data_IF_960185965827
#
_entry.id   IF_960185965827
#
_cell.length_a   1.000
_cell.length_b   1.000
_cell.length_c   1.000
_cell.angle_alpha   90.00
_cell.angle_beta   90.00
_cell.angle_gamma   90.00
#
_symmetry.space_group_name_H-M   'P 1'
#
loop_
_entity.id
_entity.type
_entity.pdbx_description
1 polymer ?
#
# COMPACT_ATOMS: atom_id res chain seq x y z
N UNK A 1 41.70 49.12 -48.78
CA UNK A 1 40.83 49.69 -48.06
C UNK A 1 39.78 49.00 -47.33
N UNK A 2 40.02 47.78 -46.54
CA UNK A 2 39.02 46.79 -45.80
C UNK A 2 38.13 47.51 -45.06
N UNK A 3 36.89 47.25 -44.89
CA UNK A 3 36.36 48.13 -43.98
C UNK A 3 36.06 47.49 -42.83
N UNK A 4 36.55 47.67 -41.66
CA UNK A 4 35.75 46.69 -40.31
C UNK A 4 34.33 46.25 -39.90
N UNK A 5 33.98 45.06 -40.14
CA UNK A 5 32.56 44.78 -39.49
C UNK A 5 32.97 44.76 -38.27
N UNK A 6 31.85 45.71 -37.88
CA UNK A 6 31.36 45.83 -36.48
C UNK A 6 30.39 44.66 -35.86
N UNK A 7 30.92 43.49 -35.49
CA UNK A 7 29.97 42.14 -34.29
C UNK A 7 29.68 43.38 -33.25
N UNK A 8 28.44 43.62 -33.36
CA UNK A 8 28.24 44.20 -32.18
C UNK A 8 26.54 44.49 -31.78
N UNK A 9 25.78 43.90 -32.12
CA UNK A 9 24.49 43.77 -31.39
C UNK A 9 24.58 42.56 -30.72
N UNK A 10 24.55 42.95 -28.92
CA UNK A 10 24.61 41.84 -28.38
C UNK A 10 22.90 41.71 -28.59
N UNK A 11 22.72 40.29 -28.81
CA UNK A 11 21.15 39.68 -29.08
C UNK A 11 20.62 40.25 -27.53
N UNK A 12 19.18 40.78 -28.01
CA UNK A 12 18.35 40.34 -26.53
C UNK A 12 18.66 39.08 -25.49
N UNK A 13 18.61 39.30 -24.46
CA UNK A 13 18.98 38.23 -23.39
C UNK A 13 17.27 37.82 -23.48
N UNK A 14 17.53 36.44 -23.97
CA UNK A 14 16.32 35.90 -23.85
C UNK A 14 15.34 35.61 -22.13
N UNK A 15 14.40 36.49 -22.29
CA UNK A 15 13.85 36.87 -20.64
C UNK A 15 13.32 35.26 -20.32
N UNK A 16 13.54 35.05 -19.39
CA UNK A 16 13.07 33.62 -19.19
C UNK A 16 12.15 33.92 -18.12
N UNK A 17 10.54 33.54 -18.34
CA UNK A 17 9.37 33.89 -18.09
C UNK A 17 9.19 32.41 -17.01
N UNK A 18 9.08 32.70 -15.54
CA UNK A 18 8.84 31.82 -15.23
C UNK A 18 7.62 30.78 -15.35
N UNK A 19 7.95 29.68 -15.51
CA UNK A 19 6.78 28.56 -16.11
C UNK A 19 5.97 28.64 -14.69
N UNK A 20 4.39 28.51 -14.97
CA UNK A 20 3.75 28.26 -14.44
C UNK A 20 3.91 26.99 -13.37
N UNK A 21 3.15 27.01 -12.38
CA UNK A 21 3.32 25.49 -11.24
C UNK A 21 2.38 24.29 -11.95
N UNK A 22 2.81 23.80 -11.85
CA UNK A 22 2.61 22.41 -12.99
C UNK A 22 1.63 21.58 -12.10
N UNK A 23 0.09 21.22 -11.87
CA UNK A 23 -0.46 20.50 -10.76
C UNK A 23 -0.99 19.79 -11.89
N UNK A 24 0.04 17.78 -11.35
CA UNK A 24 -0.48 16.55 -11.05
C UNK A 24 -1.67 16.34 -10.79
N UNK A 25 -2.97 16.10 -11.17
CA UNK A 25 -4.10 15.51 -10.35
C UNK A 25 -4.61 14.44 -10.96
N UNK A 26 -5.33 14.19 -10.07
CA UNK A 26 -6.37 13.10 -10.65
C UNK A 26 -7.20 13.14 -11.98
N UNK A 27 -6.90 12.55 -12.95
CA UNK A 27 -8.25 12.37 -14.34
C UNK A 27 -9.27 11.88 -13.96
N UNK A 28 -10.16 12.26 -14.89
CA UNK A 28 -11.61 11.76 -14.62
C UNK A 28 -11.99 10.40 -14.43
N UNK A 29 -10.87 9.28 -15.40
CA UNK A 29 -10.96 7.67 -15.02
C UNK A 29 -10.26 7.31 -14.09
N UNK A 30 -9.64 8.13 -12.91
CA UNK A 30 -9.03 8.18 -11.77
C UNK A 30 -10.05 7.83 -11.02
N UNK A 31 -10.59 9.07 -10.80
CA UNK A 31 -11.98 9.18 -10.26
C UNK A 31 -12.88 8.48 -10.05
N UNK A 32 -13.12 7.80 -11.27
CA UNK A 32 -14.29 6.88 -11.71
C UNK A 32 -13.90 5.12 -10.86
N UNK A 33 -12.17 5.28 -11.46
CA UNK A 33 -11.63 4.60 -10.78
C UNK A 33 -11.79 4.23 -9.00
N UNK A 34 -12.13 5.19 -8.66
CA UNK A 34 -12.17 5.48 -7.00
C UNK A 34 -13.18 4.45 -6.40
N UNK A 35 -14.30 5.16 -7.60
CA UNK A 35 -15.77 5.17 -6.79
C UNK A 35 -16.03 3.64 -7.33
N UNK A 36 -15.40 2.92 -8.13
CA UNK A 36 -15.94 1.88 -8.65
C UNK A 36 -15.11 0.70 -7.57
N UNK A 37 -13.73 1.00 -7.46
CA UNK A 37 -13.20 0.18 -6.83
C UNK A 37 -13.84 0.28 -4.73
N UNK A 38 -14.47 1.33 -4.44
CA UNK A 38 -15.18 1.60 -3.28
C UNK A 38 -16.59 0.43 -3.16
N UNK A 39 -17.19 0.57 -4.49
CA UNK A 39 -18.24 -0.46 -4.26
C UNK A 39 -17.90 -1.92 -4.56
N UNK A 40 -16.84 -2.30 -5.22
CA UNK A 40 -16.40 -3.28 -5.15
C UNK A 40 -16.02 -4.18 -3.81
N UNK A 41 -15.11 -3.23 -3.26
CA UNK A 41 -14.54 -3.48 -1.78
C UNK A 41 -15.80 -3.83 -1.09
N UNK A 42 -16.97 -3.01 -1.15
CA UNK A 42 -17.80 -2.88 -0.07
C UNK A 42 -18.51 -4.19 -0.37
N UNK A 43 -19.02 -4.62 -1.94
CA UNK A 43 -19.61 -5.66 -1.93
C UNK A 43 -18.87 -7.05 -2.06
N UNK A 44 -17.93 -7.04 -1.87
CA UNK A 44 -17.10 -8.08 -1.68
C UNK A 44 -16.68 -8.42 0.14
N UNK A 45 -16.72 -7.21 0.51
CA UNK A 45 -16.71 -7.44 2.38
C UNK A 45 -18.46 -7.94 2.66
N UNK A 46 -19.66 -7.56 2.13
CA UNK A 46 -20.61 -8.18 2.21
C UNK A 46 -20.45 -9.52 1.89
N UNK A 47 -20.21 -9.84 0.83
CA UNK A 47 -19.78 -11.38 0.42
C UNK A 47 -19.19 -12.34 1.40
N UNK A 48 -17.96 -11.83 2.15
CA UNK A 48 -17.32 -12.47 3.12
C UNK A 48 -17.84 -12.44 4.87
N UNK A 49 -18.97 -11.20 5.04
CA UNK A 49 -19.46 -11.24 5.94
C UNK A 49 -20.46 -12.39 6.06
N UNK A 50 -21.58 -12.86 4.79
CA UNK A 50 -22.75 -13.55 4.73
C UNK A 50 -21.70 -14.71 5.13
N UNK A 51 -20.85 -15.30 3.97
CA UNK A 51 -20.28 -16.46 3.93
C UNK A 51 -19.69 -16.56 5.25
N UNK A 52 -19.30 -15.63 6.44
CA UNK A 52 -19.52 -16.11 7.55
C UNK A 52 -20.54 -16.80 8.54
N UNK A 53 -21.36 -16.13 8.12
CA UNK A 53 -22.72 -16.56 9.28
C UNK A 53 -22.97 -18.00 9.50
N UNK A 54 -22.93 -18.74 8.35
CA UNK A 54 -22.79 -20.03 8.84
C UNK A 54 -21.58 -20.92 10.30
N UNK A 55 -20.15 -20.17 10.42
CA UNK A 55 -19.34 -21.01 10.36
C UNK A 55 -19.40 -20.65 11.99
N UNK A 56 -18.29 -22.05 12.52
CA UNK A 56 -18.24 -21.99 13.97
C UNK A 56 -17.39 -20.61 14.36
N UNK A 57 -17.63 -19.94 15.86
CA UNK A 57 -16.96 -18.33 16.01
C UNK A 57 -15.51 -19.15 16.06
N UNK A 58 -15.30 -19.85 16.87
CA UNK A 58 -13.45 -20.24 16.57
C UNK A 58 -12.65 -20.82 15.41
N UNK A 59 -13.97 -20.88 14.18
CA UNK A 59 -13.54 -21.13 13.13
C UNK A 59 -13.30 -19.98 11.91
N UNK A 60 -13.98 -18.87 12.42
CA UNK A 60 -14.50 -17.49 11.77
C UNK A 60 -13.32 -16.56 11.54
N UNK A 61 -12.33 -16.91 12.43
CA UNK A 61 -11.17 -15.75 12.46
C UNK A 61 -11.15 -15.48 11.14
N UNK A 62 -10.57 -15.67 10.41
CA UNK A 62 -10.26 -15.77 8.70
C UNK A 62 -11.02 -15.28 8.05
N UNK A 63 -12.50 -15.53 7.99
CA UNK A 63 -12.94 -14.24 7.49
C UNK A 63 -13.39 -13.27 8.30
N UNK A 64 -13.57 -13.05 9.76
CA UNK A 64 -13.22 -11.49 10.34
C UNK A 64 -12.30 -10.73 10.22
N UNK A 65 -11.19 -11.17 10.11
CA UNK A 65 -9.49 -10.57 9.28
C UNK A 65 -10.02 -10.13 8.05
N UNK A 66 -10.38 -10.90 7.06
CA UNK A 66 -10.14 -10.60 5.75
C UNK A 66 -11.42 -10.06 5.06
N UNK A 67 -12.59 -10.00 6.37
CA UNK A 67 -13.96 -8.48 6.16
C UNK A 67 -13.15 -7.47 6.61
N UNK A 68 -12.51 -7.07 7.59
CA UNK A 68 -12.22 -6.15 8.57
C UNK A 68 -11.04 -5.98 6.83
N UNK A 69 -9.90 -5.60 6.88
CA UNK A 69 -9.43 -5.84 6.01
C UNK A 69 -10.30 -5.21 4.64
N UNK A 70 -10.99 -5.87 4.06
CA UNK A 70 -11.89 -5.23 2.70
C UNK A 70 -12.92 -3.92 3.28
N UNK A 71 -13.44 -3.95 4.16
CA UNK A 71 -13.99 -2.87 5.42
C UNK A 71 -13.01 -1.59 5.24
N UNK A 72 -11.78 -1.66 5.54
CA UNK A 72 -10.72 -0.82 5.84
C UNK A 72 -10.84 -0.20 4.74
N UNK A 73 -10.27 -0.74 3.37
CA UNK A 73 -9.91 -0.80 2.02
C UNK A 73 -11.35 0.12 1.22
N UNK A 74 -12.46 -0.16 1.58
CA UNK A 74 -13.50 0.36 1.28
C UNK A 74 -13.31 2.12 1.86
N UNK A 75 -13.39 2.05 2.89
CA UNK A 75 -13.87 3.48 3.49
C UNK A 75 -12.65 4.53 3.10
N UNK A 76 -11.31 3.98 3.05
CA UNK A 76 -10.26 4.62 2.47
C UNK A 76 -10.24 4.89 1.01
N UNK A 77 -10.95 3.94 0.12
CA UNK A 77 -11.39 4.27 -1.43
C UNK A 77 -12.39 5.27 -1.53
N UNK A 78 -13.43 5.15 -0.54
CA UNK A 78 -14.40 6.32 -0.53
C UNK A 78 -13.95 7.66 0.13
N UNK A 79 -12.83 7.51 1.03
CA UNK A 79 -12.04 8.99 1.23
C UNK A 79 -11.55 9.46 0.04
N UNK A 80 -11.06 9.15 -0.86
CA UNK A 80 -10.13 9.29 -1.84
C UNK A 80 -11.12 9.62 -2.61
N UNK A 81 -11.97 8.46 -2.93
CA UNK A 81 -12.86 9.25 -3.85
C UNK A 81 -14.01 10.52 -3.72
N UNK A 82 -13.99 10.65 -2.55
CA UNK A 82 -14.93 12.18 -1.44
C UNK A 82 -13.24 13.04 -1.77
N UNK A 83 -12.05 12.77 -2.23
CA UNK A 83 -11.43 14.43 -2.43
C UNK A 83 -10.60 14.38 -1.03
N UNK A 84 -11.18 14.13 -0.15
CA UNK A 84 -10.85 14.85 1.51
C UNK A 84 -10.09 14.31 2.03
N UNK A 85 -8.82 13.21 1.38
CA UNK A 85 -7.81 12.65 2.06
C UNK A 85 -6.96 12.82 1.01
N UNK A 86 -6.59 13.90 0.48
CA UNK A 86 -5.28 14.38 -0.31
C UNK A 86 -4.49 15.49 -0.11
N UNK A 87 -3.16 15.09 -0.95
CA UNK A 87 -2.38 16.67 -0.50
C UNK A 87 -1.14 16.56 -1.39
N UNK A 88 -0.96 17.56 -1.71
CA UNK A 88 -0.09 18.51 -3.36
C UNK A 88 1.40 18.47 -2.33
N UNK A 89 2.33 17.78 -2.65
CA UNK A 89 3.50 17.08 -2.77
C UNK A 89 4.33 18.27 -4.07
N UNK A 90 4.98 19.45 -3.47
CA UNK A 90 5.75 20.16 -4.49
C UNK A 90 7.13 19.76 -4.72
N UNK A 91 7.59 19.67 -5.95
CA UNK A 91 9.15 19.55 -6.17
C UNK A 91 9.07 20.61 -7.12
N UNK A 92 10.55 21.08 -7.30
CA UNK A 92 10.91 21.97 -8.00
C UNK A 92 11.72 20.89 -8.55
N UNK A 93 11.46 20.87 -9.93
CA UNK A 93 12.17 20.09 -11.32
C UNK A 93 13.01 21.02 -11.72
N UNK A 94 14.06 20.98 -12.37
CA UNK A 94 15.45 21.54 -13.37
C UNK A 94 15.66 20.78 -14.84
N UNK A 95 15.04 21.98 -15.46
CA UNK A 95 15.06 21.89 -16.90
C UNK A 95 16.52 21.81 -17.66
N UNK A 96 17.23 20.40 -18.11
CA UNK A 96 18.21 21.09 -18.81
C UNK A 96 17.99 21.53 -20.22
N UNK A 97 18.41 22.70 -20.71
CA UNK A 97 18.36 23.02 -22.11
C UNK A 97 19.93 22.94 -22.49
N UNK A 98 20.05 22.66 -24.05
CA UNK A 98 21.34 22.77 -24.47
C UNK A 98 21.92 23.78 -25.09
N UNK A 99 20.90 25.10 -25.58
CA UNK A 99 21.83 26.50 -25.44
C UNK A 99 20.74 27.53 -24.93
N UNK A 100 20.67 27.10 -23.78
CA UNK A 100 19.77 28.23 -22.67
C UNK A 100 20.00 27.92 -21.47
N UNK A 101 20.48 28.75 -20.77
CA UNK A 101 20.42 28.47 -19.56
C UNK A 101 19.66 27.54 -18.64
N UNK A 102 19.59 26.88 -17.74
CA UNK A 102 18.67 25.68 -17.22
C UNK A 102 17.55 26.28 -16.49
N UNK A 103 16.20 25.59 -16.75
CA UNK A 103 15.23 26.69 -16.05
C UNK A 103 14.69 25.65 -14.81
N UNK A 104 14.45 26.02 -13.89
CA UNK A 104 13.46 25.60 -13.10
C UNK A 104 11.49 25.35 -12.97
N UNK A 105 11.13 24.74 -13.13
CA UNK A 105 9.32 24.45 -12.74
C UNK A 105 9.48 24.25 -11.65
N UNK A 106 7.69 24.18 -10.99
CA UNK A 106 7.70 23.89 -9.81
C UNK A 106 6.44 22.74 -10.34
N UNK A 107 6.79 21.23 -10.01
CA UNK A 107 5.35 20.47 -10.34
C UNK A 107 5.10 19.92 -8.58
N UNK A 108 3.92 20.27 -8.61
CA UNK A 108 2.76 19.75 -7.63
C UNK A 108 2.02 18.78 -7.59
N UNK A 109 2.10 17.76 -7.18
CA UNK A 109 1.64 16.29 -7.34
C UNK A 109 0.57 15.71 -6.30
N UNK A 110 -0.75 15.45 -6.78
CA UNK A 110 -1.45 15.02 -5.57
C UNK A 110 -1.18 13.66 -5.06
N UNK A 111 -1.15 13.77 -3.63
CA UNK A 111 -0.68 12.21 -3.14
C UNK A 111 -2.03 12.17 -2.17
N UNK A 112 -2.37 10.60 -2.41
CA UNK A 112 -3.82 10.21 -1.72
C UNK A 112 -3.07 9.47 -0.35
N UNK A 113 -3.13 10.23 0.93
CA UNK A 113 -2.34 9.73 2.29
C UNK A 113 -3.58 8.81 2.85
N UNK A 114 -4.64 8.64 2.42
CA UNK A 114 -5.90 7.81 3.08
C UNK A 114 -5.68 6.06 2.36
N UNK A 115 -4.16 5.96 1.35
CA UNK A 115 -3.77 4.69 1.02
C UNK A 115 -3.06 4.35 1.64
N UNK A 116 -2.31 5.39 2.70
CA UNK A 116 -1.11 4.66 3.80
C UNK A 116 -1.51 4.13 4.64
N UNK A 117 -2.90 5.18 5.26
CA UNK A 117 -4.06 4.75 6.05
C UNK A 117 -4.18 3.04 6.64
N UNK A 118 -5.14 3.31 4.84
CA UNK A 118 -5.60 1.73 4.63
C UNK A 118 -4.43 0.59 4.23
N UNK A 119 -3.14 0.66 4.03
CA UNK A 119 -2.01 0.07 4.29
C UNK A 119 -1.45 -0.53 5.85
N UNK A 120 -1.44 0.81 6.40
CA UNK A 120 -0.83 0.79 7.76
C UNK A 120 -2.17 -0.69 8.86
N UNK A 121 -2.91 -0.39 8.46
CA UNK A 121 -4.34 -1.35 8.83
C UNK A 121 -4.14 -2.78 8.29
N UNK A 122 -4.61 -2.59 6.95
CA UNK A 122 -5.10 -3.94 6.16
C UNK A 122 -4.24 -4.90 5.94
N UNK A 123 -2.33 -4.41 6.22
CA UNK A 123 -1.32 -5.10 5.93
C UNK A 123 -0.71 -5.81 6.63
N UNK A 124 -1.28 -5.47 8.25
CA UNK A 124 -0.48 -6.13 9.33
C UNK A 124 -1.75 -7.31 9.34
N UNK A 125 -3.09 -7.22 8.76
CA UNK A 125 -3.86 -8.39 9.38
C UNK A 125 -3.94 -9.41 8.27
N UNK A 126 -3.64 -8.84 6.94
CA UNK A 126 -2.99 -9.56 6.18
C UNK A 126 -1.57 -10.57 6.56
N UNK A 127 -1.08 -10.16 7.21
CA UNK A 127 0.06 -10.75 7.75
C UNK A 127 -0.37 -11.81 8.94
N UNK A 128 -1.09 -11.23 9.87
CA UNK A 128 -1.66 -12.21 10.64
C UNK A 128 -2.32 -13.53 10.13
N UNK A 129 -3.00 -13.26 9.01
CA UNK A 129 -3.53 -13.92 8.17
C UNK A 129 -2.97 -15.07 7.55
N UNK A 130 -1.86 -15.13 6.72
CA UNK A 130 -0.63 -15.42 6.42
C UNK A 130 0.10 -16.61 7.23
N UNK A 131 0.41 -15.84 8.13
CA UNK A 131 1.10 -16.42 9.80
C UNK A 131 0.78 -17.41 10.41
N UNK A 132 -0.77 -17.40 10.54
CA UNK A 132 -1.80 -18.27 10.97
C UNK A 132 -2.18 -19.54 9.93
N UNK A 133 -2.59 -19.24 8.47
CA UNK A 133 -2.33 -20.41 7.64
C UNK A 133 -1.30 -20.97 7.81
N UNK A 134 0.02 -20.29 7.72
CA UNK A 134 1.37 -21.54 7.86
C UNK A 134 1.78 -21.76 9.12
N UNK A 135 1.24 -21.38 9.82
CA UNK A 135 1.12 -22.31 11.28
C UNK A 135 2.55 -21.66 11.75
N UNK A 136 2.81 -20.30 11.80
CA UNK A 136 3.65 -19.71 12.55
C UNK A 136 3.68 -19.28 13.91
N UNK A 137 4.44 -19.68 14.58
CA UNK A 137 4.44 -18.97 15.84
C UNK A 137 4.01 -17.33 16.63
N UNK A 138 3.69 -17.26 17.78
CA UNK A 138 3.09 -16.06 17.97
C UNK A 138 4.27 -15.01 17.94
N UNK A 139 5.29 -15.55 18.38
CA UNK A 139 6.65 -14.37 18.55
C UNK A 139 6.62 -13.94 17.33
N UNK A 140 7.23 -14.50 16.07
CA UNK A 140 7.45 -14.23 14.98
C UNK A 140 6.19 -13.55 14.20
N UNK A 141 5.03 -13.86 14.55
CA UNK A 141 4.50 -13.55 13.93
C UNK A 141 3.67 -11.59 14.70
N UNK A 142 4.22 -11.20 15.84
CA UNK A 142 4.35 -9.91 15.87
C UNK A 142 5.55 -9.11 15.68
N UNK A 143 6.47 -10.08 15.45
CA UNK A 143 8.19 -9.31 14.29
C UNK A 143 7.19 -9.02 13.34
N UNK A 144 6.76 -9.79 12.66
CA UNK A 144 6.58 -9.68 11.35
C UNK A 144 5.07 -8.76 10.95
N UNK A 145 4.52 -8.49 11.87
CA UNK A 145 3.61 -7.24 12.63
C UNK A 145 4.50 -6.03 12.11
N UNK A 146 5.08 -6.04 13.26
CA UNK A 146 6.21 -4.68 13.49
C UNK A 146 6.67 -4.51 12.10
N UNK A 147 7.79 -5.41 11.78
CA UNK A 147 8.28 -5.14 10.14
C UNK A 147 7.21 -4.97 9.15
N UNK A 148 6.13 -4.82 9.41
CA UNK A 148 5.34 -4.92 8.00
C UNK A 148 4.62 -3.25 8.37
N UNK A 149 4.30 -2.67 9.98
CA UNK A 149 3.93 -1.57 10.08
C UNK A 149 5.14 -0.70 9.71
N UNK A 150 6.36 -0.48 9.97
CA UNK A 150 7.65 0.12 9.99
C UNK A 150 7.63 0.18 8.18
N UNK A 151 7.45 -0.75 7.34
CA UNK A 151 7.67 -0.69 5.87
C UNK A 151 6.55 -0.21 5.23
N UNK A 152 5.41 0.07 5.95
CA UNK A 152 4.35 0.99 5.33
C UNK A 152 4.33 1.96 5.88
N UNK A 153 4.95 2.70 7.43
CA UNK A 153 5.20 4.30 7.22
C UNK A 153 6.48 4.82 6.69
N UNK A 154 7.52 3.60 6.63
CA UNK A 154 8.40 4.19 5.73
C UNK A 154 8.06 4.67 4.40
N UNK A 155 7.47 3.90 3.82
CA UNK A 155 6.56 4.03 1.99
C UNK A 155 5.99 5.99 2.48
N UNK A 156 5.14 5.71 3.76
CA UNK A 156 4.28 6.69 3.59
C UNK A 156 5.08 8.13 4.32
N UNK A 157 6.20 8.34 4.77
CA UNK A 157 7.72 9.22 5.33
C UNK A 157 7.70 9.37 3.89
N UNK A 158 8.68 8.24 2.74
CA UNK A 158 8.92 8.42 1.16
C UNK A 158 8.05 9.19 0.53
N UNK A 159 7.03 9.49 0.72
CA UNK A 159 5.90 10.19 -0.45
C UNK A 159 5.69 11.56 0.28
N UNK A 160 6.02 11.74 1.46
CA UNK A 160 5.83 13.51 2.10
C UNK A 160 7.19 13.65 1.65
N UNK A 161 8.55 12.90 1.45
CA UNK A 161 9.83 13.82 1.61
C UNK A 161 10.06 14.74 0.66
N UNK A 162 10.44 16.21 0.46
CA UNK A 162 11.06 16.58 -0.30
C UNK A 162 12.13 16.67 -0.97
N UNK A 163 12.47 17.07 -2.20
CA UNK A 163 13.54 16.59 -3.15
C UNK A 163 14.85 16.73 -2.41
N UNK A 164 16.08 16.24 -1.95
CA UNK A 164 16.90 16.43 -1.83
C UNK A 164 17.38 16.19 -0.20
N UNK A 165 16.46 15.70 0.60
CA UNK A 165 16.39 14.93 2.09
C UNK A 165 16.72 13.00 1.44
N UNK A 166 17.40 12.73 2.48
CA UNK A 166 17.63 11.08 2.62
C UNK A 166 16.49 10.23 2.72
N UNK A 167 15.68 11.08 3.04
CA UNK A 167 14.13 10.39 3.26
C UNK A 167 13.33 9.40 1.77
N UNK A 168 13.58 9.63 0.59
CA UNK A 168 13.87 9.08 -0.36
C UNK A 168 14.40 7.10 -0.34
N UNK A 169 14.84 6.64 0.64
CA UNK A 169 15.17 5.44 0.70
C UNK A 169 14.29 4.13 0.56
N UNK A 170 13.10 4.64 0.12
CA UNK A 170 12.07 3.58 -0.15
C UNK A 170 11.88 2.57 -1.70
N UNK A 171 13.35 1.91 -1.72
CA UNK A 171 13.41 1.65 -3.11
C UNK A 171 12.28 0.95 -3.82
N UNK A 172 11.48 -0.29 -2.41
CA UNK A 172 10.73 -0.82 -3.48
C UNK A 172 9.41 -0.11 -3.71
N UNK A 173 8.68 1.45 -3.39
CA UNK A 173 7.97 2.42 -3.66
C UNK A 173 8.67 3.02 -4.48
N UNK A 174 9.72 3.32 -5.04
CA UNK A 174 10.72 4.40 -6.11
C UNK A 174 10.26 3.85 -7.37
N UNK A 175 10.41 2.20 -7.53
CA UNK A 175 10.12 1.78 -8.92
C UNK A 175 8.65 1.29 -9.17
N UNK A 176 7.70 1.20 -8.08
CA UNK A 176 6.36 0.77 -8.77
C UNK A 176 5.70 2.32 -8.56
N UNK A 177 6.06 3.36 -7.90
CA UNK A 177 5.87 4.73 -7.72
C UNK A 177 6.34 5.72 -8.77
N UNK A 178 7.54 4.67 -9.49
CA UNK A 178 8.17 5.24 -11.01
C UNK A 178 8.18 6.64 -10.65
N UNK A 179 9.14 7.04 -10.08
CA UNK A 179 10.54 7.75 -10.10
C UNK A 179 9.69 9.26 -10.47
N UNK A 180 8.45 9.61 -9.96
CA UNK A 180 7.86 10.44 -10.45
C UNK A 180 7.29 11.07 -12.30
N UNK A 181 7.50 10.14 -12.73
CA UNK A 181 7.21 9.70 -14.46
C UNK A 181 5.70 9.12 -14.59
N UNK A 182 5.19 8.36 -13.82
CA UNK A 182 3.46 7.79 -14.02
C UNK A 182 2.48 9.29 -13.57
N UNK A 183 1.83 8.90 -14.82
CA UNK A 183 0.81 10.02 -14.22
C UNK A 183 -0.50 9.56 -13.07
N UNK A 184 -0.94 10.58 -12.08
CA UNK A 184 -1.63 9.89 -10.65
C UNK A 184 -2.43 9.48 -11.18
N UNK A 185 -3.35 9.39 -11.81
CA UNK A 185 -4.72 8.40 -12.32
C UNK A 185 -4.07 7.54 -12.78
N UNK A 186 -3.07 6.31 -13.13
CA UNK A 186 -2.71 5.52 -13.85
C UNK A 186 -1.73 4.72 -12.44
N UNK A 187 -1.10 5.80 -11.55
CA UNK A 187 -0.98 5.48 -10.73
C UNK A 187 -2.08 4.63 -9.37
N UNK A 188 -3.25 5.03 -9.33
CA UNK A 188 -4.30 5.07 -8.96
C UNK A 188 -4.90 3.67 -9.40
N UNK A 189 -4.68 3.72 -10.30
CA UNK A 189 -5.47 2.43 -10.98
C UNK A 189 -4.45 1.38 -10.76
N UNK A 190 -3.25 1.23 -10.44
CA UNK A 190 -2.11 0.40 -10.70
C UNK A 190 -2.87 -0.37 -8.72
N UNK A 191 -2.41 0.60 -7.85
CA UNK A 191 -2.62 0.35 -6.92
C UNK A 191 -4.33 -0.04 -6.35
N UNK A 192 -5.37 -0.18 -7.16
CA UNK A 192 -6.23 0.03 -7.37
C UNK A 192 -6.44 -2.05 -7.78
N UNK A 193 -5.34 -2.20 -8.66
CA UNK A 193 -5.61 -3.48 -9.56
C UNK A 193 -4.61 -4.56 -7.96
N UNK A 194 -3.35 -3.73 -7.61
CA UNK A 194 -3.16 -4.42 -6.46
C UNK A 194 -3.53 -4.83 -5.26
N UNK A 195 -4.73 -3.80 -4.68
CA UNK A 195 -5.63 -4.11 -3.63
C UNK A 195 -6.73 -5.16 -4.19
N UNK A 196 -7.20 -4.88 -5.07
CA UNK A 196 -8.31 -6.27 -6.09
C UNK A 196 -7.48 -7.75 -5.07
N UNK A 197 -6.59 -7.56 -6.21
CA UNK A 197 -5.73 -8.83 -5.93
C UNK A 197 -5.36 -9.58 -4.69
N UNK A 198 -4.88 -8.50 -3.69
CA UNK A 198 -4.44 -8.95 -2.42
C UNK A 198 -5.29 -8.75 -1.24
N UNK A 199 -6.52 -7.91 -1.40
CA UNK A 199 -7.61 -8.42 -0.49
C UNK A 199 -8.69 -9.28 -1.06
N UNK A 200 -9.05 -9.10 -1.97
CA UNK A 200 -10.60 -9.55 -2.32
C UNK A 200 -9.93 -10.97 -2.98
N UNK A 201 -8.90 -11.49 -3.71
CA UNK A 201 -8.63 -12.56 -4.25
C UNK A 201 -8.15 -13.53 -3.62
N UNK A 202 -6.95 -12.89 -2.81
CA UNK A 202 -6.45 -13.79 -1.49
C UNK A 202 -7.17 -13.89 -0.83
N UNK A 203 -7.41 -13.05 -0.31
CA UNK A 203 -8.75 -13.19 1.24
C UNK A 203 -9.61 -14.44 0.72
N UNK A 204 -10.55 -14.50 -0.42
CA UNK A 204 -11.47 -15.45 -0.92
C UNK A 204 -10.20 -16.50 -1.35
N UNK A 205 -9.22 -16.90 -1.61
CA UNK A 205 -8.37 -18.11 -1.76
C UNK A 205 -7.94 -18.47 -0.13
N UNK A 206 -7.61 -17.64 0.67
CA UNK A 206 -7.47 -18.53 2.53
C UNK A 206 -8.57 -18.47 3.12
N UNK A 207 -10.01 -18.37 2.59
CA UNK A 207 -10.96 -18.70 3.12
C UNK A 207 -11.15 -20.07 2.54
N UNK A 208 -11.18 -20.21 1.34
CA UNK A 208 -11.10 -21.82 0.74
C UNK A 208 -10.31 -22.37 0.92
N UNK A 209 -9.09 -22.33 1.11
CA UNK A 209 -7.86 -23.02 1.47
C UNK A 209 -7.92 -23.79 3.07
N UNK A 210 -8.50 -22.55 3.83
CA UNK A 210 -8.73 -23.10 5.08
C UNK A 210 -10.35 -24.20 5.33
N UNK A 211 -11.30 -23.56 4.66
CA UNK A 211 -12.22 -24.91 4.29
C UNK A 211 -11.87 -26.09 4.21
N UNK A 212 -10.59 -26.20 3.26
CA UNK A 212 -10.43 -27.46 2.54
C UNK A 212 -9.38 -28.52 3.53
N UNK A 213 -8.65 -28.17 3.98
CA UNK A 213 -7.67 -27.95 4.94
C UNK A 213 -8.22 -28.13 6.81
N UNK A 214 -9.20 -28.77 6.63
CA UNK A 214 -9.65 -28.40 8.09
C UNK A 214 -8.56 -28.68 9.73
N UNK A 215 -7.32 -29.53 9.27
CA UNK A 215 -6.69 -29.37 10.16
C UNK A 215 -5.66 -28.51 10.34
N UNK A 216 -5.79 -27.37 9.58
CA UNK A 216 -4.90 -26.32 9.75
C UNK A 216 -5.80 -24.88 10.23
N UNK A 217 -6.72 -25.20 10.67
CA UNK A 217 -7.07 -24.06 11.97
C UNK A 217 -7.07 -24.43 13.10
N UNK A 218 -5.92 -23.35 13.32
CA UNK A 218 -5.20 -23.28 15.01
C UNK A 218 -5.96 -23.20 16.14
N UNK A 219 -5.68 -24.11 17.58
CA UNK A 219 -6.64 -23.28 18.54
C UNK A 219 -6.29 -22.32 19.51
N UNK A 220 -6.84 -21.09 19.17
CA UNK A 220 -6.35 -19.86 19.31
C UNK A 220 -6.07 -19.84 20.58
N UNK A 221 -6.44 -20.65 21.78
CA UNK A 221 -5.47 -20.53 23.12
C UNK A 221 -4.07 -21.32 23.06
N UNK A 222 -3.58 -21.95 22.26
CA UNK A 222 -2.24 -22.15 22.31
C UNK A 222 -1.60 -22.04 21.26
N UNK A 223 -1.70 -21.16 20.11
CA UNK A 223 -1.29 -20.56 18.87
C UNK A 223 -0.23 -19.22 19.39
N UNK A 224 -0.87 -18.68 20.58
CA UNK A 224 0.33 -17.44 21.11
C UNK A 224 1.33 -18.31 21.64
N UNK A 225 1.32 -19.07 22.16
CA UNK A 225 2.11 -19.82 23.29
C UNK A 225 3.29 -20.79 22.65
N UNK A 226 2.56 -21.61 21.71
CA UNK A 226 3.11 -22.48 21.16
C UNK A 226 3.15 -23.11 19.34
N UNK A 227 2.28 -21.90 18.76
CA UNK A 227 2.41 -22.35 17.40
C UNK A 227 1.11 -22.76 16.67
N UNK A 228 0.73 -23.07 16.10
CA UNK A 228 -0.28 -24.03 15.61
C UNK A 228 0.43 -25.51 15.25
N UNK A 229 1.36 -26.17 15.94
CA UNK A 229 1.82 -27.20 15.90
C UNK A 229 1.70 -27.87 17.23
N UNK A 230 1.45 -29.11 17.34
CA UNK A 230 1.35 -30.05 18.04
C UNK A 230 2.76 -30.25 19.15
N UNK A 231 3.75 -29.89 18.90
CA UNK A 231 5.10 -29.51 20.10
C UNK A 231 5.06 -29.47 21.55
N UNK A 232 3.76 -28.74 21.88
CA UNK A 232 3.77 -29.06 23.66
C UNK A 232 2.60 -29.80 23.72
N UNK A 233 2.32 -31.02 23.19
CA UNK A 233 1.60 -32.17 23.86
C UNK A 233 2.31 -33.29 23.61
N UNK A 234 3.43 -33.23 23.99
CA UNK A 234 4.06 -34.51 25.02
C UNK A 234 3.32 -34.90 26.43
N UNK A 235 2.38 -36.03 26.32
CA UNK A 235 1.72 -36.18 27.24
C UNK A 235 3.03 -37.37 27.38
N UNK A 236 3.23 -36.73 28.60
CA UNK A 236 4.37 -37.80 29.37
C UNK A 236 3.10 -38.83 30.21
N UNK A 237 3.35 -40.16 29.97
CA UNK A 237 2.62 -40.89 30.60
C UNK A 237 3.36 -41.16 32.00
N UNK A 238 2.52 -41.14 33.33
CA UNK A 238 2.75 -41.75 34.18
C UNK A 238 3.03 -42.96 33.84
N UNK A 239 4.47 -43.48 34.01
CA UNK A 239 4.83 -45.06 33.98
C UNK A 239 4.67 -44.65 35.75
N UNK A 240 3.39 -45.05 35.96
CA UNK A 240 3.05 -45.78 37.36
C UNK A 240 2.55 -46.84 37.36
N UNK A 241 3.42 -48.24 37.27
CA UNK A 241 2.78 -49.76 37.59
C UNK A 241 4.12 -50.63 37.21
N UNK A 242 5.33 -50.35 38.61
CA UNK A 242 6.33 -51.57 38.44
C UNK A 242 6.72 -52.11 39.92
N UNK A 243 5.13 -52.83 40.41
CA UNK A 243 5.45 -53.80 42.17
C UNK A 243 5.34 -54.74 41.47
#
# INVERSE_FOLDING_TARGET
MEAYKTHGGVAPIPTVVPEPTHYQTIGHNGVRALWVLFIAMTVVSAIFALLSWNVAVQRRIFYFLTTLTTIISALAYFAMASGQTSYFNCTTVRDHHKHVPDTHHDVCRQVFWARYVDWTLSTPLLVVELCLLAGVDGAHTIFAVIANVIFVLAGAFSAVGHANTAQKWGCVWGAAGGAWKVKVGTEVVIYAVLDVLTKAVLGLWIITATRQNRDTTPDIGGYWTNGAGAEGTIRVGDDEDGA
#
